data_IF_675217738811
#
_entry.id   IF_675217738811
#
_cell.length_a   1.000
_cell.length_b   1.000
_cell.length_c   1.000
_cell.angle_alpha   90.00
_cell.angle_beta   90.00
_cell.angle_gamma   90.00
#
_symmetry.space_group_name_H-M   'P 1'
#
loop_
_entity.id
_entity.type
_entity.pdbx_description
1 polymer ?
2 polymer ?
3 non-polymer ?
4 non-polymer ?
5 non-polymer ?
6 water ?
#
# COMPACT_ATOMS: atom_id res chain seq x y z
N UNK A 1 16.58 -1.00 -2.71
CA UNK A 1 15.27 -0.74 -2.06
C UNK A 1 14.45 -2.00 -1.75
N UNK A 2 13.15 -1.78 -1.54
CA UNK A 2 12.32 -2.89 -1.05
C UNK A 2 12.15 -3.97 -2.10
N UNK A 3 12.00 -3.59 -3.37
CA UNK A 3 11.89 -4.65 -4.36
C UNK A 3 13.17 -5.49 -4.42
N UNK A 4 14.32 -4.80 -4.36
CA UNK A 4 15.60 -5.51 -4.37
C UNK A 4 15.72 -6.45 -3.17
N UNK A 5 15.45 -5.88 -1.97
CA UNK A 5 15.59 -6.66 -0.75
C UNK A 5 14.53 -7.76 -0.67
N UNK A 6 13.24 -7.49 -1.10
CA UNK A 6 12.14 -8.38 -0.74
C UNK A 6 11.44 -9.08 -1.89
N UNK A 7 11.87 -8.82 -3.14
CA UNK A 7 11.39 -9.62 -4.25
C UNK A 7 12.45 -10.65 -4.69
N UNK A 8 13.68 -10.46 -4.23
CA UNK A 8 14.72 -11.45 -4.53
C UNK A 8 14.79 -12.53 -3.48
N UNK A 9 14.47 -12.29 -2.22
CA UNK A 9 14.32 -13.27 -1.18
C UNK A 9 13.27 -12.78 -0.14
N UNK A 10 12.69 -13.74 0.54
CA UNK A 10 11.50 -13.50 1.35
C UNK A 10 11.80 -12.59 2.51
N UNK A 11 10.99 -11.58 2.68
CA UNK A 11 11.02 -10.69 3.80
C UNK A 11 9.88 -11.03 4.75
N UNK A 12 10.19 -11.30 6.03
CA UNK A 12 9.16 -11.57 7.01
C UNK A 12 8.48 -10.27 7.39
N UNK A 13 7.40 -10.35 8.20
CA UNK A 13 6.72 -9.14 8.63
C UNK A 13 7.67 -8.33 9.52
N UNK A 14 8.56 -9.02 10.25
CA UNK A 14 9.55 -8.31 11.06
C UNK A 14 10.46 -7.46 10.19
N UNK A 15 10.90 -7.98 9.05
CA UNK A 15 11.71 -7.20 8.10
C UNK A 15 10.93 -6.10 7.42
N UNK A 16 9.66 -6.42 7.08
CA UNK A 16 8.85 -5.35 6.43
C UNK A 16 8.49 -4.16 7.29
N UNK A 17 8.49 -4.36 8.61
CA UNK A 17 8.12 -3.35 9.59
C UNK A 17 9.12 -2.19 9.52
N UNK A 18 10.32 -2.47 9.03
CA UNK A 18 11.31 -1.43 8.78
C UNK A 18 10.76 -0.31 7.93
N UNK A 19 9.86 -0.63 6.98
CA UNK A 19 9.36 0.33 5.96
C UNK A 19 8.10 1.09 6.43
N UNK A 20 7.55 0.83 7.61
CA UNK A 20 6.40 1.56 8.12
C UNK A 20 6.67 3.03 8.41
N UNK A 21 5.64 3.84 8.50
CA UNK A 21 5.90 5.23 8.88
C UNK A 21 5.93 5.41 10.37
N UNK B 1 8.26 -11.59 -18.31
CA UNK B 1 7.16 -11.96 -17.36
C UNK B 1 7.19 -10.92 -16.26
N UNK B 2 6.04 -10.47 -15.78
CA UNK B 2 5.94 -9.34 -14.87
C UNK B 2 6.17 -9.63 -13.40
N UNK B 3 7.29 -10.31 -13.14
CA UNK B 3 7.60 -10.78 -11.79
C UNK B 3 7.61 -9.65 -10.75
N UNK B 4 8.26 -8.55 -11.02
CA UNK B 4 8.36 -7.44 -10.08
C UNK B 4 6.99 -6.81 -9.81
N UNK B 5 6.21 -6.60 -10.84
CA UNK B 5 4.87 -6.06 -10.73
C UNK B 5 4.03 -6.90 -9.79
N UNK B 6 4.03 -8.21 -9.99
CA UNK B 6 3.28 -9.10 -9.13
C UNK B 6 3.82 -9.11 -7.74
N UNK B 7 5.13 -9.13 -7.52
CA UNK B 7 5.70 -9.10 -6.18
C UNK B 7 5.24 -7.86 -5.46
N UNK B 8 5.30 -6.69 -6.15
CA UNK B 8 4.92 -5.44 -5.46
C UNK B 8 3.49 -5.45 -4.97
N UNK B 9 2.56 -6.06 -5.68
CA UNK B 9 1.17 -6.11 -5.25
C UNK B 9 1.04 -6.86 -3.95
N UNK B 10 1.83 -7.89 -3.70
CA UNK B 10 1.91 -8.63 -2.47
C UNK B 10 2.61 -7.83 -1.40
N UNK B 11 3.73 -7.17 -1.74
CA UNK B 11 4.45 -6.37 -0.76
C UNK B 11 3.55 -5.34 -0.14
N UNK B 12 2.72 -4.64 -0.93
CA UNK B 12 1.86 -3.60 -0.35
C UNK B 12 0.83 -4.16 0.59
N UNK B 13 0.32 -5.34 0.35
CA UNK B 13 -0.63 -5.99 1.28
C UNK B 13 0.08 -6.37 2.57
N UNK B 14 1.30 -6.90 2.45
CA UNK B 14 2.03 -7.25 3.67
C UNK B 14 2.44 -6.05 4.49
N UNK B 15 2.85 -4.98 3.84
CA UNK B 15 3.11 -3.72 4.51
C UNK B 15 1.84 -3.22 5.19
N UNK B 16 0.69 -3.27 4.50
CA UNK B 16 -0.56 -2.79 5.09
C UNK B 16 -0.82 -3.52 6.40
N UNK B 17 -0.58 -4.82 6.43
CA UNK B 17 -0.89 -5.68 7.54
C UNK B 17 0.04 -5.38 8.73
N UNK B 18 1.34 -5.34 8.48
CA UNK B 18 2.21 -5.09 9.64
C UNK B 18 2.16 -3.65 10.13
N UNK B 19 2.06 -2.72 9.19
CA UNK B 19 2.15 -1.31 9.60
C UNK B 19 0.92 -0.85 10.37
N UNK B 20 -0.26 -1.35 10.06
CA UNK B 20 -1.44 -0.91 10.77
C UNK B 20 -1.68 0.57 10.61
N UNK B 21 -2.08 1.14 11.76
CA UNK B 21 -2.34 2.60 11.78
C UNK B 21 -1.16 3.48 11.51
N UNK B 22 0.08 2.98 11.54
CA UNK B 22 1.25 3.72 11.15
C UNK B 22 1.26 4.11 9.68
N UNK B 23 0.69 3.22 8.85
CA UNK B 23 0.70 3.42 7.40
C UNK B 23 2.14 3.28 6.89
N UNK B 24 2.31 3.64 5.62
CA UNK B 24 3.61 3.50 5.00
C UNK B 24 3.66 4.22 3.65
N UNK B 25 4.85 4.50 3.20
CA UNK B 25 5.08 5.04 1.88
C UNK B 25 5.51 3.94 0.93
N UNK B 26 5.09 3.92 -0.31
CA UNK B 26 5.56 2.98 -1.28
C UNK B 26 5.88 3.70 -2.54
N UNK B 27 7.12 4.19 -2.63
CA UNK B 27 7.46 5.00 -3.82
C UNK B 27 8.53 4.36 -4.67
N UNK B 28 8.97 5.12 -5.68
CA UNK B 28 10.15 4.91 -6.50
C UNK B 28 11.42 4.95 -5.67
N UNK B 29 11.37 5.55 -4.50
CA UNK B 29 12.51 5.67 -3.64
C UNK B 29 12.42 4.69 -2.50
N UNK B 30 11.29 3.96 -2.43
CA UNK B 30 11.22 2.84 -1.48
C UNK B 30 11.86 1.57 -2.07
N UNK C 1 -8.64 11.93 5.21
CA UNK C 1 -7.70 11.12 4.39
C UNK C 1 -8.45 10.01 3.66
N UNK C 2 -7.73 9.11 2.98
CA UNK C 2 -8.31 8.07 2.16
C UNK C 2 -9.28 7.18 2.90
N UNK C 3 -9.04 6.82 4.16
CA UNK C 3 -9.98 5.94 4.86
C UNK C 3 -11.28 6.68 5.12
N UNK C 4 -11.22 7.93 5.54
CA UNK C 4 -12.45 8.70 5.78
C UNK C 4 -13.16 9.01 4.48
N UNK C 5 -12.48 9.25 3.39
CA UNK C 5 -13.09 9.59 2.12
C UNK C 5 -13.56 8.41 1.31
N UNK C 6 -12.81 7.31 1.26
CA UNK C 6 -13.02 6.21 0.37
C UNK C 6 -13.47 4.91 1.03
N UNK C 7 -13.69 4.86 2.31
CA UNK C 7 -14.29 3.62 2.85
C UNK C 7 -15.79 3.84 3.07
N UNK C 8 -16.16 5.08 3.25
CA UNK C 8 -17.57 5.42 3.49
C UNK C 8 -18.33 5.36 2.19
N UNK C 9 -17.74 5.89 1.12
CA UNK C 9 -18.31 5.94 -0.21
C UNK C 9 -17.32 5.54 -1.28
N UNK C 10 -17.66 4.98 -2.43
CA UNK C 10 -16.64 4.58 -3.37
C UNK C 10 -15.99 5.78 -4.01
N UNK C 11 -14.66 5.74 -4.01
CA UNK C 11 -13.84 6.68 -4.70
C UNK C 11 -13.55 6.24 -6.11
N UNK C 12 -13.60 7.22 -7.03
CA UNK C 12 -13.23 6.98 -8.39
C UNK C 12 -11.73 6.87 -8.49
N UNK C 13 -11.23 6.47 -9.64
CA UNK C 13 -9.79 6.36 -9.86
C UNK C 13 -9.19 7.75 -9.76
N UNK C 14 -9.89 8.78 -10.25
CA UNK C 14 -9.48 10.18 -10.11
C UNK C 14 -9.30 10.58 -8.63
N UNK C 15 -10.25 10.24 -7.76
CA UNK C 15 -10.19 10.57 -6.35
C UNK C 15 -9.05 9.82 -5.67
N UNK C 16 -8.80 8.57 -6.12
CA UNK C 16 -7.69 7.81 -5.53
C UNK C 16 -6.35 8.39 -5.91
N UNK C 17 -6.22 9.09 -7.04
CA UNK C 17 -4.96 9.69 -7.48
C UNK C 17 -4.49 10.78 -6.53
N UNK C 18 -5.38 11.30 -5.68
CA UNK C 18 -4.95 12.27 -4.67
C UNK C 18 -4.01 11.63 -3.65
N UNK C 19 -3.92 10.31 -3.59
CA UNK C 19 -3.04 9.60 -2.66
C UNK C 19 -1.84 8.99 -3.33
N UNK C 20 -1.61 9.31 -4.59
CA UNK C 20 -0.35 8.99 -5.28
C UNK C 20 0.76 9.97 -4.88
N UNK C 21 1.99 9.54 -4.96
CA UNK C 21 3.13 10.46 -4.79
C UNK C 21 3.34 11.34 -6.00
N UNK D 1 -17.75 -5.77 13.49
CA UNK D 1 -17.18 -6.36 12.29
C UNK D 1 -16.06 -5.50 11.72
N UNK D 2 -15.01 -6.08 11.16
CA UNK D 2 -13.78 -5.38 10.80
C UNK D 2 -13.80 -4.68 9.44
N UNK D 3 -14.83 -3.85 9.29
CA UNK D 3 -15.01 -3.16 8.03
C UNK D 3 -13.86 -2.31 7.58
N UNK D 4 -13.35 -1.42 8.43
CA UNK D 4 -12.27 -0.51 8.06
C UNK D 4 -10.99 -1.24 7.68
N UNK D 5 -10.64 -2.31 8.40
CA UNK D 5 -9.48 -3.10 8.09
C UNK D 5 -9.60 -3.70 6.69
N UNK D 6 -10.79 -4.25 6.41
CA UNK D 6 -10.91 -4.83 5.05
C UNK D 6 -10.93 -3.79 3.96
N UNK D 7 -11.53 -2.63 4.20
CA UNK D 7 -11.46 -1.56 3.21
C UNK D 7 -10.02 -1.14 2.92
N UNK D 8 -9.23 -0.91 3.99
CA UNK D 8 -7.85 -0.49 3.78
C UNK D 8 -7.02 -1.41 2.94
N UNK D 9 -7.23 -2.72 3.09
CA UNK D 9 -6.50 -3.74 2.34
C UNK D 9 -6.75 -3.55 0.87
N UNK D 10 -8.01 -3.27 0.49
CA UNK D 10 -8.35 -3.03 -0.90
C UNK D 10 -7.88 -1.64 -1.35
N UNK D 11 -7.90 -0.66 -0.49
CA UNK D 11 -7.40 0.67 -0.87
C UNK D 11 -5.96 0.55 -1.29
N UNK D 12 -5.09 -0.11 -0.55
CA UNK D 12 -3.66 -0.12 -0.89
C UNK D 12 -3.42 -0.83 -2.21
N UNK D 13 -4.19 -1.89 -2.50
CA UNK D 13 -4.00 -2.53 -3.81
C UNK D 13 -4.51 -1.64 -4.96
N UNK D 14 -5.59 -0.92 -4.71
CA UNK D 14 -6.05 0.07 -5.72
C UNK D 14 -5.03 1.17 -5.93
N UNK D 15 -4.43 1.69 -4.90
CA UNK D 15 -3.41 2.72 -5.07
C UNK D 15 -2.18 2.20 -5.80
N UNK D 16 -1.81 0.94 -5.51
CA UNK D 16 -0.71 0.32 -6.24
C UNK D 16 -0.94 0.39 -7.73
N UNK D 17 -2.12 0.03 -8.18
CA UNK D 17 -2.45 -0.04 -9.59
C UNK D 17 -2.64 1.33 -10.20
N UNK D 18 -3.41 2.18 -9.53
CA UNK D 18 -3.69 3.53 -10.02
C UNK D 18 -2.42 4.34 -10.16
N UNK D 19 -1.52 4.26 -9.19
CA UNK D 19 -0.41 5.20 -9.13
C UNK D 19 0.79 4.84 -9.99
N UNK D 20 0.88 3.59 -10.41
CA UNK D 20 1.97 3.33 -11.36
C UNK D 20 3.36 3.58 -10.75
N UNK D 21 4.28 4.08 -11.61
CA UNK D 21 5.66 4.26 -11.18
C UNK D 21 5.78 5.29 -10.06
N UNK D 22 4.87 6.24 -9.93
CA UNK D 22 4.89 7.23 -8.88
C UNK D 22 4.83 6.61 -7.49
N UNK D 23 4.09 5.50 -7.39
CA UNK D 23 3.82 4.95 -6.09
C UNK D 23 2.85 5.87 -5.36
N UNK D 24 2.74 5.58 -4.06
CA UNK D 24 1.72 6.23 -3.27
C UNK D 24 2.11 6.34 -1.78
N UNK D 25 1.27 7.05 -1.02
CA UNK D 25 1.42 7.16 0.42
C UNK D 25 0.12 6.67 1.06
N UNK D 26 0.23 5.78 2.04
CA UNK D 26 -0.93 5.27 2.76
C UNK D 26 -0.88 5.71 4.21
N UNK D 27 -1.78 6.61 4.57
CA UNK D 27 -1.79 7.13 5.93
C UNK D 27 -2.54 6.26 6.92
N UNK D 28 -3.37 5.35 6.48
CA UNK D 28 -4.36 4.71 7.32
C UNK D 28 -5.24 5.79 7.94
N UNK D 29 -5.89 5.61 9.06
CA UNK D 29 -6.82 6.60 9.61
C UNK D 29 -6.14 7.94 9.88
N UNK D 30 -6.95 8.98 9.70
CA UNK D 30 -6.46 10.31 10.10
C UNK D 30 -7.48 10.92 11.05
X LIG E 1 7.94 -10.59 0.32
X LIG E 1 7.47 -10.32 -0.98
X LIG E 1 6.09 -10.07 -1.09
X LIG E 1 5.28 -10.10 0.05
X LIG E 1 5.79 -10.37 1.31
X LIG E 1 7.18 -10.61 1.47
X LIG E 1 9.29 -10.83 0.47
X LIG F 1 0.20 -12.90 -6.76
X LIG G 1 2.05 -13.65 -7.93
X LIG H 1 -5.21 -8.60 5.11
X LIG H 1 -4.66 -9.87 5.03
X LIG H 1 -3.34 -9.96 4.57
X LIG H 1 -2.61 -8.84 4.17
X LIG H 1 -3.19 -7.57 4.25
X LIG H 1 -4.49 -7.46 4.74
X LIG H 1 -6.50 -8.39 5.54
X LIG I 1 -12.59 2.48 -2.63
X LIG I 1 -12.01 2.33 -3.87
X LIG I 1 -11.24 1.20 -4.14
X LIG I 1 -11.01 0.29 -3.12
X LIG I 1 -11.62 0.49 -1.89
X LIG I 1 -12.44 1.58 -1.59
X LIG I 1 -13.36 3.60 -2.34
X LIG J 1 -11.49 -8.19 0.64
X LIG K 1 -13.33 -7.45 1.81
#
# INVERSE_FOLDING_TARGET
GIVEQCCTSICSLYQLENYCN
FVNQHLCGSHLVEALYLVCGERGFFYTDKT
GIVEQCCTSICSLYQLENYCN
FVNQHLCGSHLVEALYLVCGERGFFYTDKT
IPH C1 C2 C3 C4 C5 C6 O1
ZN ZN
CL CL
IPH C1 C2 C3 C4 C5 C6 O1
IPH C1 C2 C3 C4 C5 C6 O1
ZN ZN
CL CL
#
